data_IF_201538650029
#
_entry.id   IF_201538650029
#
_cell.length_a   1.000
_cell.length_b   1.000
_cell.length_c   1.000
_cell.angle_alpha   90.00
_cell.angle_beta   90.00
_cell.angle_gamma   90.00
#
_symmetry.space_group_name_H-M   'P 1'
#
loop_
_entity.id
_entity.type
_entity.pdbx_description
1 polymer ?
#
# COMPACT_ATOMS: atom_id res chain seq x y z
N UNK A 1 -18.12 -47.22 20.14
CA UNK A 1 -18.56 -46.80 19.63
C UNK A 1 -18.40 -45.28 18.99
N UNK A 2 -17.43 -45.35 18.30
CA UNK A 2 -16.75 -44.09 17.61
C UNK A 2 -17.03 -44.25 16.02
N UNK A 3 -17.71 -43.11 15.79
CA UNK A 3 -18.44 -42.92 14.40
C UNK A 3 -17.64 -41.70 13.76
N UNK A 4 -16.68 -41.48 13.83
CA UNK A 4 -15.78 -40.18 13.07
C UNK A 4 -16.32 -40.03 11.35
N UNK A 5 -17.20 -38.93 11.48
CA UNK A 5 -17.67 -38.78 9.93
C UNK A 5 -16.79 -37.99 9.29
N UNK A 6 -16.32 -38.92 8.15
CA UNK A 6 -15.08 -38.28 7.30
C UNK A 6 -16.31 -37.28 6.51
N UNK A 7 -16.27 -36.23 6.50
CA UNK A 7 -16.81 -35.17 5.24
C UNK A 7 -15.53 -35.56 4.08
N UNK A 8 -16.14 -36.49 3.07
CA UNK A 8 -15.30 -36.27 1.96
C UNK A 8 -15.51 -35.44 1.24
N UNK A 9 -15.01 -34.26 0.64
CA UNK A 9 -15.15 -33.20 0.29
C UNK A 9 -14.91 -34.10 -1.47
N UNK A 10 -16.19 -33.92 -2.34
CA UNK A 10 -16.01 -34.19 -4.02
C UNK A 10 -15.47 -32.78 -4.68
N UNK A 11 -13.89 -33.16 -4.95
CA UNK A 11 -13.55 -32.28 -5.95
C UNK A 11 -14.33 -32.57 -7.05
N UNK A 12 -14.66 -31.22 -7.91
CA UNK A 12 -14.77 -31.38 -8.93
C UNK A 12 -13.61 -31.20 -10.02
N UNK A 13 -13.14 -31.94 -10.89
CA UNK A 13 -11.90 -31.57 -12.16
C UNK A 13 -12.54 -31.39 -12.69
N UNK A 14 -12.33 -30.11 -13.52
CA UNK A 14 -12.08 -29.97 -15.03
C UNK A 14 -11.14 -29.64 -15.48
N UNK A 15 -10.34 -30.86 -16.46
CA UNK A 15 -9.20 -30.25 -16.85
C UNK A 15 -9.61 -29.61 -18.47
N UNK A 16 -9.14 -28.44 -18.26
CA UNK A 16 -8.80 -27.84 -19.84
C UNK A 16 -8.98 -27.33 -20.78
N UNK A 17 -9.43 -26.05 -21.40
CA UNK A 17 -8.95 -25.33 -22.80
C UNK A 17 -8.61 -24.13 -22.69
N UNK A 18 -7.43 -23.41 -22.97
CA UNK A 18 -7.04 -22.54 -23.67
C UNK A 18 -6.02 -21.59 -22.82
N UNK A 19 -4.76 -21.44 -22.65
CA UNK A 19 -3.64 -20.79 -23.09
C UNK A 19 -3.10 -20.29 -21.04
N UNK A 20 -2.17 -20.47 -21.16
CA UNK A 20 -1.19 -19.51 -19.81
C UNK A 20 -0.86 -18.37 -20.58
N UNK A 21 -1.13 -17.24 -20.67
CA UNK A 21 -0.82 -15.86 -20.89
C UNK A 21 -1.52 -15.08 -20.46
N UNK A 22 -1.47 -14.65 -19.42
CA UNK A 22 -1.51 -12.73 -18.70
C UNK A 22 0.01 -13.32 -17.61
N UNK A 23 1.10 -13.16 -18.11
CA UNK A 23 1.60 -12.10 -16.74
C UNK A 23 0.68 -10.47 -17.05
N UNK A 24 0.46 -10.73 -15.32
CA UNK A 24 -0.16 -8.92 -15.10
C UNK A 24 1.15 -8.33 -15.01
N UNK A 25 1.61 -7.92 -16.19
CA UNK A 25 2.47 -6.75 -16.29
C UNK A 25 1.69 -5.48 -15.29
N UNK A 26 2.46 -5.64 -14.05
CA UNK A 26 3.01 -4.54 -13.35
C UNK A 26 3.20 -3.43 -14.09
N UNK A 27 1.80 -2.25 -14.15
CA UNK A 27 2.08 -1.53 -15.46
C UNK A 27 3.30 -0.53 -14.40
N UNK A 28 4.21 0.19 -14.62
CA UNK A 28 4.65 1.14 -14.17
C UNK A 28 4.20 2.52 -14.77
N UNK A 29 2.91 2.52 -13.82
CA UNK A 29 2.56 3.74 -13.47
C UNK A 29 3.68 4.93 -13.27
N UNK A 30 4.10 5.68 -14.10
CA UNK A 30 5.03 6.78 -13.72
C UNK A 30 4.50 7.35 -13.02
N UNK A 31 5.35 7.56 -11.47
CA UNK A 31 5.08 8.03 -10.64
C UNK A 31 4.44 9.34 -11.11
N UNK A 32 3.37 9.98 -10.90
CA UNK A 32 3.06 11.28 -10.98
C UNK A 32 3.59 11.98 -9.47
N UNK A 33 4.36 12.99 -9.59
CA UNK A 33 4.77 13.21 -8.54
C UNK A 33 4.01 14.49 -7.39
N UNK A 34 2.98 14.87 -8.49
CA UNK A 34 1.98 15.91 -8.08
C UNK A 34 0.29 15.38 -6.85
N UNK A 35 0.38 14.15 -7.50
CA UNK A 35 -0.46 13.37 -6.79
C UNK A 35 -0.27 12.15 -5.36
N UNK A 36 -0.95 11.96 -4.73
CA UNK A 36 -1.04 11.54 -3.26
C UNK A 36 -1.91 9.71 -3.74
N UNK A 37 -0.39 8.46 -3.69
CA UNK A 37 -0.27 7.13 -4.04
C UNK A 37 -1.60 6.80 -2.68
N UNK A 38 -2.36 5.43 -3.09
CA UNK A 38 -3.03 5.34 -2.38
C UNK A 38 -2.64 4.83 -1.09
N UNK A 39 -3.41 4.58 -0.15
CA UNK A 39 -3.34 3.62 1.27
C UNK A 39 -3.31 1.98 0.84
N UNK A 40 -1.77 1.28 1.78
CA UNK A 40 -1.32 -0.06 1.30
C UNK A 40 -0.57 0.18 0.42
N UNK A 41 -0.31 1.40 -0.50
CA UNK A 41 1.28 1.20 -0.81
C UNK A 41 2.56 1.06 -0.11
N UNK A 42 2.89 0.19 -0.71
CA UNK A 42 4.54 0.00 -0.42
C UNK A 42 5.67 0.33 -0.98
N UNK A 43 6.48 1.23 -0.29
CA UNK A 43 7.31 2.51 -0.88
C UNK A 43 9.10 2.09 -0.78
N UNK A 44 9.93 2.36 -1.41
CA UNK A 44 11.25 2.55 -0.60
C UNK A 44 11.50 4.25 -0.88
N UNK A 45 12.25 4.57 0.63
CA UNK A 45 12.37 6.01 0.17
C UNK A 45 13.86 5.81 0.31
N UNK A 46 14.45 7.27 -0.25
CA UNK A 46 15.68 7.14 -0.70
C UNK A 46 16.85 7.55 0.68
N UNK A 47 16.39 7.46 1.90
CA UNK A 47 17.15 7.61 3.15
C UNK A 47 16.91 6.36 3.82
N UNK A 48 16.26 5.37 3.38
CA UNK A 48 15.86 3.76 4.45
C UNK A 48 16.08 2.51 3.63
N UNK A 49 16.56 2.26 4.49
CA UNK A 49 16.85 0.52 3.81
C UNK A 49 15.64 0.12 3.82
N UNK A 50 14.85 0.04 4.59
CA UNK A 50 13.34 -0.74 5.01
C UNK A 50 12.60 -0.09 4.38
N UNK A 51 11.79 -0.50 3.22
CA UNK A 51 10.76 -0.79 2.81
C UNK A 51 9.40 -0.36 3.78
N UNK A 52 8.40 0.59 3.44
CA UNK A 52 7.49 0.97 4.09
C UNK A 52 5.97 1.25 3.63
N UNK A 53 4.99 0.97 4.34
CA UNK A 53 3.79 1.15 3.86
C UNK A 53 2.70 2.25 4.55
N UNK A 54 2.28 3.03 3.01
CA UNK A 54 1.70 4.03 3.73
C UNK A 54 -0.21 3.75 4.15
N UNK A 55 -0.03 4.08 5.03
CA UNK A 55 -0.90 4.04 6.06
C UNK A 55 -1.89 5.52 6.39
N UNK A 56 -1.62 6.50 5.98
CA UNK A 56 -2.27 7.65 6.14
C UNK A 56 -1.70 9.32 5.50
N UNK A 57 -2.51 9.58 5.55
CA UNK A 57 -2.58 11.13 4.37
C UNK A 57 -1.99 12.53 5.54
N UNK A 58 -1.61 13.19 5.18
CA UNK A 58 -1.92 14.83 5.76
C UNK A 58 -1.20 14.80 7.37
N UNK A 59 -0.40 13.72 7.74
CA UNK A 59 -0.58 13.92 8.97
C UNK A 59 0.26 14.66 10.21
N UNK A 60 0.05 14.87 10.97
CA UNK A 60 0.57 16.04 12.00
C UNK A 60 1.39 15.54 13.09
N UNK A 61 3.05 15.68 12.75
CA UNK A 61 3.71 15.06 14.01
C UNK A 61 3.60 15.69 14.95
N UNK A 62 3.03 15.50 16.33
CA UNK A 62 3.22 15.93 17.50
C UNK A 62 4.08 16.70 17.92
N UNK A 63 5.25 15.96 18.23
CA UNK A 63 6.65 16.75 18.47
C UNK A 63 7.11 18.09 17.93
N UNK A 64 6.34 18.28 16.41
CA UNK A 64 7.24 18.51 15.69
C UNK A 64 6.36 19.93 15.58
N UNK A 65 4.64 19.53 15.65
CA UNK A 65 3.32 20.54 14.70
C UNK A 65 3.85 20.41 13.53
N UNK A 66 5.04 19.51 12.79
CA UNK A 66 4.50 19.40 11.08
C UNK A 66 3.75 18.43 10.66
N UNK A 67 3.40 19.05 9.71
CA UNK A 67 2.51 18.09 8.74
C UNK A 67 3.04 17.51 7.43
N UNK A 68 2.90 15.89 7.11
CA UNK A 68 3.63 15.75 6.16
C UNK A 68 2.54 14.87 5.10
N UNK A 69 3.10 13.89 4.19
CA UNK A 69 1.67 13.81 3.15
C UNK A 69 1.84 12.05 3.41
N UNK A 70 2.60 11.82 4.28
CA UNK A 70 2.34 10.68 4.60
C UNK A 70 2.39 10.22 6.01
N UNK A 71 1.92 8.78 6.54
CA UNK A 71 2.55 8.21 7.95
C UNK A 71 1.98 6.94 7.42
N UNK A 72 4.01 6.30 7.24
CA UNK A 72 3.82 4.96 7.35
C UNK A 72 4.27 4.06 8.30
N UNK A 73 4.08 2.41 8.18
CA UNK A 73 5.03 1.90 8.76
C UNK A 73 5.94 0.55 8.17
N UNK A 74 6.65 0.07 9.12
CA UNK A 74 7.82 -0.63 8.71
C UNK A 74 6.86 -2.06 7.61
N UNK A 75 7.51 -2.32 6.63
CA UNK A 75 6.77 -3.79 5.67
C UNK A 75 7.67 -4.78 5.89
N UNK A 76 7.71 -5.87 6.49
CA UNK A 76 6.06 -6.32 6.18
C UNK A 76 5.57 -6.45 7.75
N UNK A 77 6.19 -5.72 8.15
CA UNK A 77 6.14 -6.08 9.88
C UNK A 77 4.68 -5.16 10.36
N UNK A 78 3.97 -4.16 9.82
CA UNK A 78 3.19 -3.12 9.73
C UNK A 78 3.38 -2.25 11.50
N UNK A 79 2.49 -2.24 12.16
CA UNK A 79 2.36 -1.15 12.81
C UNK A 79 2.42 -1.65 14.79
N UNK A 80 4.08 -1.69 15.05
CA UNK A 80 4.65 -2.41 16.11
C UNK A 80 4.17 -1.03 17.37
N UNK A 81 4.72 0.09 17.28
CA UNK A 81 4.51 1.03 18.39
C UNK A 81 4.36 2.31 17.81
N UNK A 82 3.99 3.78 18.45
CA UNK A 82 4.15 4.90 17.65
C UNK A 82 5.90 5.29 17.48
N UNK A 83 6.41 4.57 17.51
CA UNK A 83 8.34 5.10 17.60
C UNK A 83 8.45 4.76 16.54
N UNK A 84 8.11 3.58 15.70
CA UNK A 84 8.36 3.08 14.66
C UNK A 84 7.58 3.60 13.06
N UNK A 85 6.42 4.43 13.38
CA UNK A 85 6.10 5.58 12.50
C UNK A 85 7.04 6.27 12.05
N UNK A 86 6.63 6.23 10.59
CA UNK A 86 7.22 7.06 9.16
C UNK A 86 6.29 8.04 8.82
N UNK A 87 7.19 9.62 9.12
CA UNK A 87 6.46 10.66 8.45
C UNK A 87 7.08 10.97 7.30
N UNK A 88 7.00 11.14 6.42
CA UNK A 88 7.67 11.66 5.12
C UNK A 88 6.73 12.28 4.24
N UNK A 89 7.60 13.05 2.82
CA UNK A 89 6.44 13.57 1.99
C UNK A 89 7.01 13.05 0.82
N UNK A 90 5.83 12.64 0.01
CA UNK A 90 6.40 12.01 -1.45
C UNK A 90 7.84 12.35 -2.31
N UNK A 91 8.28 13.84 -2.03
CA UNK A 91 9.18 13.98 -2.65
C UNK A 91 10.60 12.52 -2.46
N UNK A 92 9.80 12.17 -1.21
CA UNK A 92 11.37 11.15 -0.55
C UNK A 92 10.93 9.94 -0.97
N UNK A 93 10.37 9.61 -1.21
CA UNK A 93 10.03 8.11 -2.42
C UNK A 93 10.82 7.59 -3.72
N UNK A 94 11.29 7.20 -3.74
CA UNK A 94 12.13 6.57 -4.38
C UNK A 94 12.11 5.38 -5.46
N UNK A 95 10.60 4.29 -5.26
CA UNK A 95 10.34 3.60 -5.87
C UNK A 95 9.28 3.00 -5.36
N UNK A 96 8.05 2.83 -6.16
CA UNK A 96 6.52 2.26 -5.62
C UNK A 96 7.18 0.57 -5.97
N UNK A 97 6.98 -0.22 -4.64
CA UNK A 97 7.12 -1.82 -4.78
C UNK A 97 5.88 -2.31 -4.76
N UNK A 98 4.65 -1.94 -4.65
CA UNK A 98 3.62 -2.56 -4.44
C UNK A 98 2.55 -0.87 -4.66
N UNK A 99 1.63 -1.18 -5.51
CA UNK A 99 1.03 0.08 -5.32
C UNK A 99 -0.81 -0.74 -4.06
N UNK A 100 -0.87 0.15 -3.72
CA UNK A 100 -2.17 0.13 -2.44
C UNK A 100 -3.42 -0.36 -3.52
N UNK A 101 -4.45 -0.50 -2.15
CA UNK A 101 -5.60 -1.04 -2.84
C UNK A 101 -6.63 0.41 -2.96
N UNK A 102 -6.79 -0.02 -5.06
CA UNK A 102 -7.89 1.63 -5.24
C UNK A 102 -9.01 1.04 -5.40
N UNK A 103 -9.97 2.12 -5.14
CA UNK A 103 -11.55 2.13 -4.83
C UNK A 103 -11.95 3.13 -5.29
N UNK A 104 -13.70 3.80 -5.50
CA UNK A 104 -13.75 4.62 -5.92
C UNK A 104 -13.77 5.35 -4.83
N UNK A 105 -13.92 4.96 -3.79
CA UNK A 105 -13.78 5.53 -2.29
C UNK A 105 -12.19 6.48 -1.89
N UNK A 106 -11.47 5.30 -2.10
CA UNK A 106 -10.02 5.71 -2.12
C UNK A 106 -9.80 7.08 -2.85
N UNK A 107 -10.03 6.88 -4.09
CA UNK A 107 -9.94 8.54 -5.23
C UNK A 107 -10.48 9.17 -4.68
N UNK A 108 -11.73 9.28 -3.83
CA UNK A 108 -12.08 10.75 -3.61
C UNK A 108 -11.76 10.95 -2.49
N UNK A 109 -11.31 10.40 -1.31
CA UNK A 109 -10.89 10.19 -0.21
C UNK A 109 -9.46 11.09 -0.57
N UNK A 110 -8.59 10.55 -1.20
CA UNK A 110 -7.29 10.63 -1.46
C UNK A 110 -7.57 12.38 -2.91
N UNK A 111 -8.35 12.44 -3.39
CA UNK A 111 -8.38 13.48 -4.03
C UNK A 111 -8.57 14.78 -2.91
N UNK A 112 -9.51 14.61 -2.10
CA UNK A 112 -9.65 15.45 -1.26
C UNK A 112 -8.53 15.75 0.05
N UNK A 113 -7.83 14.77 0.02
CA UNK A 113 -6.25 14.66 0.78
C UNK A 113 -4.98 15.19 0.19
N UNK A 114 -5.34 15.64 -1.30
CA UNK A 114 -4.37 15.79 -2.01
C UNK A 114 -4.21 17.29 -2.38
N UNK A 115 -3.38 18.24 -1.39
CA UNK A 115 -3.41 19.60 -1.23
C UNK A 115 -3.18 19.92 -2.00
N UNK A 116 -3.04 21.08 -3.06
CA UNK A 116 -2.61 21.72 -4.31
C UNK A 116 -1.53 22.61 -3.90
N UNK A 117 -0.94 22.77 -2.66
CA UNK A 117 -0.11 23.81 -2.69
C UNK A 117 1.32 23.00 -1.76
N UNK A 118 1.64 22.01 -1.88
CA UNK A 118 3.07 21.41 -1.29
C UNK A 118 4.43 21.80 -1.69
N UNK A 119 4.65 23.18 -1.94
CA UNK A 119 5.97 22.85 -2.09
C UNK A 119 7.34 22.58 -1.44
N UNK A 120 8.11 21.69 -1.49
CA UNK A 120 8.96 20.91 -1.08
C UNK A 120 10.56 21.64 -1.38
#
# INVERSE_FOLDING_TARGET
MLTCITFTLLGCNQAATDKPDKNEEVKEENLDPTKLLPIGTVVKLSKMDKSVMIYGYNQIQVSTNKQFDYIAVPYPEGNISPDYNVFFNRNLIEEVLHNGYVTDEDKKIRHVADREENTY
#
